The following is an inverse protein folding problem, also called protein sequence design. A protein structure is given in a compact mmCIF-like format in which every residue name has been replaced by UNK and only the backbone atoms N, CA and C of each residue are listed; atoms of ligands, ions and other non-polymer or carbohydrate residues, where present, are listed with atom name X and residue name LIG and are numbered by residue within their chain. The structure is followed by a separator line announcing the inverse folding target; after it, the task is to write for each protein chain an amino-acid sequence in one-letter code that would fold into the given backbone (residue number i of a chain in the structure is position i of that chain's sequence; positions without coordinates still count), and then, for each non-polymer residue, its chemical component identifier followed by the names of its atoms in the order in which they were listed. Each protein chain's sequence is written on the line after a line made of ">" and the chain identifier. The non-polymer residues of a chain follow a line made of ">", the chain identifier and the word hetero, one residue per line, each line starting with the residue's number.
data_IF_333120203554
#
_entry.id   IF_333120203554
#
_cell.length_a   1.000
_cell.length_b   1.000
_cell.length_c   1.000
_cell.angle_alpha   90.00
_cell.angle_beta   90.00
_cell.angle_gamma   90.00
#
_symmetry.space_group_name_H-M   'P 1'
#
loop_
_entity.id
_entity.type
_entity.pdbx_description
1 polymer ?
#
# COMPACT_ATOMS: atom_id res chain seq x y z
N UNK A 1 -6.76 4.49 -8.93
CA UNK A 1 -7.12 5.86 -10.04
C UNK A 1 -6.10 6.41 -9.46
N UNK A 2 -5.33 6.90 -10.98
CA UNK A 2 -4.19 7.36 -10.77
C UNK A 2 -4.58 9.22 -11.15
N UNK A 3 -4.31 10.25 -10.65
CA UNK A 3 -4.25 11.61 -10.54
C UNK A 3 -2.61 12.35 -10.56
N UNK A 4 -2.93 13.25 -11.74
CA UNK A 4 -1.69 14.06 -11.83
C UNK A 4 -1.92 15.85 -11.63
N UNK A 5 -1.57 15.87 -10.47
CA UNK A 5 -1.43 17.56 -9.69
C UNK A 5 -0.18 18.42 -10.64
N UNK A 6 -0.22 19.03 -11.10
CA UNK A 6 0.85 19.87 -11.81
C UNK A 6 0.44 21.49 -11.41
N UNK A 7 1.44 22.68 -11.54
CA UNK A 7 1.94 23.46 -11.72
C UNK A 7 1.51 24.26 -13.51
N UNK A 8 1.49 25.23 -14.14
CA UNK A 8 1.27 25.67 -15.18
C UNK A 8 3.17 25.57 -16.01
N UNK A 9 2.87 24.32 -16.51
CA UNK A 9 4.70 24.57 -16.66
C UNK A 9 4.19 23.21 -17.94
N UNK A 10 5.47 23.36 -19.02
CA UNK A 10 5.07 22.44 -20.36
C UNK A 10 5.49 21.00 -19.74
N UNK A 11 4.81 20.01 -20.25
CA UNK A 11 4.77 18.44 -20.31
C UNK A 11 5.08 17.96 -21.57
N UNK A 12 5.87 16.99 -21.98
CA UNK A 12 5.50 16.19 -23.16
C UNK A 12 4.36 15.84 -23.46
N UNK A 13 3.88 15.85 -24.80
CA UNK A 13 2.43 15.18 -25.58
C UNK A 13 2.33 13.93 -25.31
N UNK A 14 3.65 13.22 -25.30
CA UNK A 14 4.11 12.36 -24.99
C UNK A 14 3.46 11.07 -23.62
N UNK A 15 4.16 12.38 -22.93
CA UNK A 15 3.78 11.73 -21.94
C UNK A 15 2.11 12.40 -21.49
N UNK A 16 1.49 13.08 -21.60
CA UNK A 16 -0.32 13.86 -21.69
C UNK A 16 -0.54 12.38 -22.53
N UNK A 17 -0.63 11.77 -23.31
CA UNK A 17 -0.96 10.70 -23.82
C UNK A 17 -0.77 9.54 -22.92
N UNK A 18 0.37 9.37 -22.43
CA UNK A 18 0.74 7.92 -21.49
C UNK A 18 -0.30 8.04 -20.57
N UNK A 19 -0.36 8.93 -19.52
CA UNK A 19 -1.66 9.22 -18.31
C UNK A 19 -2.48 9.25 -18.89
N UNK A 20 -3.30 9.77 -19.97
CA UNK A 20 -4.64 9.36 -19.72
C UNK A 20 -4.59 7.98 -20.61
N UNK A 21 -3.88 7.44 -21.46
CA UNK A 21 -4.11 6.13 -22.08
C UNK A 21 -4.26 4.81 -21.27
N UNK A 22 -2.86 4.85 -20.68
CA UNK A 22 -2.22 3.41 -20.26
C UNK A 22 -2.57 4.06 -18.67
N UNK A 23 -2.73 5.02 -17.68
CA UNK A 23 -3.21 4.98 -16.65
C UNK A 23 -4.66 5.51 -16.16
N UNK A 24 -5.32 5.87 -17.44
CA UNK A 24 -6.74 6.69 -17.32
C UNK A 24 -6.60 7.98 -16.00
N UNK A 25 -5.15 8.72 -16.20
CA UNK A 25 -5.54 9.32 -15.33
C UNK A 25 -5.81 11.04 -15.51
N UNK A 26 -6.62 11.56 -14.50
CA UNK A 26 -7.03 13.08 -14.53
C UNK A 26 -5.80 14.06 -14.14
N UNK A 27 -6.09 15.24 -15.10
CA UNK A 27 -4.63 16.20 -14.51
C UNK A 27 -5.77 17.32 -14.44
N UNK A 28 -4.97 17.83 -13.41
CA UNK A 28 -5.64 19.46 -12.31
C UNK A 28 -4.48 20.02 -12.37
N UNK A 29 -4.98 21.06 -12.44
CA UNK A 29 -3.96 22.42 -12.43
C UNK A 29 -3.78 22.67 -11.08
N UNK A 30 -2.43 23.31 -9.99
CA UNK A 30 -2.95 23.63 -8.98
C UNK A 30 -1.34 24.80 -8.72
N UNK A 31 -1.64 25.76 -8.33
CA UNK A 31 -0.79 26.42 -7.82
C UNK A 31 0.60 26.37 -6.41
N UNK A 32 1.77 25.89 -6.39
CA UNK A 32 2.47 25.13 -5.60
C UNK A 32 3.24 26.39 -5.13
N UNK A 33 3.31 26.92 -6.24
CA UNK A 33 4.28 28.55 -5.62
C UNK A 33 4.34 29.74 -4.55
N UNK A 34 2.72 29.86 -4.41
CA UNK A 34 2.28 30.95 -3.66
C UNK A 34 1.82 29.89 -2.03
N UNK A 35 2.92 28.92 -1.59
CA UNK A 35 2.75 28.41 -0.42
C UNK A 35 0.79 28.46 -0.30
N UNK A 36 0.11 28.39 -1.11
CA UNK A 36 -1.66 28.57 -0.78
C UNK A 36 -1.81 27.24 -0.23
N UNK A 37 -2.65 27.58 0.70
CA UNK A 37 -2.88 26.70 1.23
C UNK A 37 -4.33 25.56 0.59
N UNK A 38 -4.57 26.08 -0.63
CA UNK A 38 -5.21 25.70 -1.55
C UNK A 38 -4.79 24.29 -2.10
N UNK A 39 -3.20 24.03 -3.00
CA UNK A 39 -2.85 23.61 -2.91
C UNK A 39 -3.07 21.77 -2.33
N UNK A 40 -2.17 22.00 -1.02
CA UNK A 40 -2.69 21.21 0.31
C UNK A 40 -3.93 20.50 0.67
N UNK A 41 -5.01 21.15 0.35
CA UNK A 41 -6.18 21.26 0.44
C UNK A 41 -6.74 20.44 -0.49
N UNK A 42 -6.64 21.06 -1.98
CA UNK A 42 -7.14 20.29 -2.95
C UNK A 42 -6.59 18.63 -3.16
N UNK A 43 -5.09 18.76 -3.27
CA UNK A 43 -5.18 17.11 -2.94
C UNK A 43 -5.06 16.40 -1.74
N UNK A 44 -5.34 16.67 -0.37
CA UNK A 44 -5.87 16.18 0.55
C UNK A 44 -7.22 15.52 0.25
N UNK A 45 -7.33 17.14 -0.24
CA UNK A 45 -9.69 15.99 -0.30
C UNK A 45 -9.44 15.33 -1.40
N UNK A 46 -8.83 15.64 -2.21
CA UNK A 46 -9.15 14.21 -3.54
C UNK A 46 -8.16 12.85 -3.02
N UNK A 47 -7.68 12.73 -1.90
CA UNK A 47 -6.94 11.64 -1.69
C UNK A 47 -8.17 11.22 -0.11
N UNK A 48 -9.04 12.18 0.47
CA UNK A 48 -9.96 11.39 1.00
C UNK A 48 -11.46 11.11 0.41
N UNK A 49 -11.02 11.97 -0.48
CA UNK A 49 -12.52 11.34 -1.38
C UNK A 49 -11.51 9.69 -2.44
N UNK A 50 -10.66 9.84 -2.73
CA UNK A 50 -10.44 8.25 -3.32
C UNK A 50 -10.36 7.23 -2.36
N UNK A 51 -9.86 7.78 -1.14
CA UNK A 51 -10.05 6.58 -0.39
C UNK A 51 -11.24 6.63 0.53
N UNK A 52 -12.58 6.54 0.05
CA UNK A 52 -13.70 6.95 1.11
C UNK A 52 -13.27 7.53 2.54
N UNK A 53 -12.60 8.20 2.38
CA UNK A 53 -12.30 8.74 4.15
C UNK A 53 -11.17 8.38 4.91
N UNK A 54 -11.00 7.69 4.82
CA UNK A 54 -10.29 5.96 4.91
C UNK A 54 -8.58 7.05 5.21
N UNK A 55 -7.96 7.72 4.29
CA UNK A 55 -7.03 8.36 4.87
C UNK A 55 -7.39 9.45 4.51
N UNK A 56 -6.84 10.29 6.04
CA UNK A 56 -7.09 11.82 5.71
C UNK A 56 -6.51 12.87 4.88
N UNK A 57 -5.24 12.38 5.01
CA UNK A 57 -4.18 12.92 4.39
C UNK A 57 -2.74 12.51 4.45
N UNK A 58 -2.41 12.79 2.38
CA UNK A 58 -0.95 12.32 2.26
C UNK A 58 0.11 13.40 2.67
N UNK A 59 -0.37 14.85 2.52
CA UNK A 59 0.85 15.85 2.73
C UNK A 59 0.48 16.37 4.18
N UNK A 60 1.10 16.50 5.07
CA UNK A 60 1.18 17.18 5.72
C UNK A 60 1.49 18.56 6.11
N UNK A 61 2.52 18.97 5.48
CA UNK A 61 2.66 20.28 5.16
C UNK A 61 2.42 20.78 3.49
N UNK A 62 2.69 22.17 3.19
CA UNK A 62 3.10 22.44 1.61
C UNK A 62 4.14 21.65 0.82
N UNK A 63 3.94 21.62 -0.45
CA UNK A 63 4.76 21.19 -1.12
C UNK A 63 5.77 22.27 -1.15
N UNK A 64 6.83 22.10 -1.84
CA UNK A 64 8.03 23.00 -1.97
C UNK A 64 7.90 23.99 -3.17
N UNK A 65 8.21 25.06 -3.35
CA UNK A 65 7.69 26.35 -3.83
C UNK A 65 8.24 25.88 -5.40
N UNK A 66 9.21 25.04 -5.23
CA UNK A 66 9.88 24.67 -6.50
C UNK A 66 9.08 23.23 -6.65
N UNK A 67 8.33 22.83 -6.14
CA UNK A 67 7.53 21.46 -6.74
C UNK A 67 6.59 22.14 -8.19
N UNK A 68 6.85 21.17 -9.26
CA UNK A 68 6.31 21.53 -10.25
C UNK A 68 5.26 20.77 -10.92
N UNK A 69 4.98 19.31 -10.03
CA UNK A 69 3.98 17.98 -10.54
C UNK A 69 3.89 17.42 -9.41
N UNK A 70 3.10 16.51 -8.98
CA UNK A 70 2.98 15.75 -8.04
C UNK A 70 1.68 14.46 -8.69
N UNK A 71 2.35 13.45 -8.52
CA UNK A 71 1.47 12.28 -9.41
C UNK A 71 1.04 11.69 -7.96
N UNK A 72 -0.62 11.30 -7.89
CA UNK A 72 -0.85 10.57 -6.45
C UNK A 72 -1.65 9.44 -7.32
N UNK A 73 -1.79 8.57 -6.43
CA UNK A 73 -1.81 6.89 -6.87
C UNK A 73 -2.95 6.58 -5.71
N UNK A 74 -4.33 6.34 -5.50
CA UNK A 74 -5.27 6.09 -4.38
C UNK A 74 -5.34 4.50 -5.04
N UNK A 75 -5.79 3.69 -3.71
CA UNK A 75 -6.24 2.29 -4.13
C UNK A 75 -7.21 2.37 -2.94
N UNK A 76 -8.50 1.99 -3.01
CA UNK A 76 -9.20 1.38 -1.94
C UNK A 76 -10.03 0.19 -2.45
N UNK A 77 -9.43 -0.76 -1.67
CA UNK A 77 -9.91 -2.18 -1.48
C UNK A 77 -10.98 -2.77 -0.11
N UNK A 78 -12.21 -2.75 -0.62
CA UNK A 78 -13.51 -3.49 0.26
C UNK A 78 -13.87 -5.02 0.03
N UNK A 79 -13.70 -6.10 0.69
CA UNK A 79 -14.29 -7.32 0.27
C UNK A 79 -14.54 -7.91 1.57
N UNK A 80 -15.71 -8.25 1.35
CA UNK A 80 -16.28 -9.70 2.60
C UNK A 80 -15.47 -10.99 2.53
N UNK A 81 -15.39 -11.54 3.47
CA UNK A 81 -14.67 -12.95 3.42
C UNK A 81 -16.12 -13.71 3.13
N UNK A 82 -15.51 -14.52 1.61
CA UNK A 82 -16.52 -15.81 1.17
C UNK A 82 -16.71 -16.32 2.60
N UNK A 83 -16.31 -16.46 3.70
CA UNK A 83 -16.93 -17.42 4.72
C UNK A 83 -16.18 -16.51 5.84
N UNK A 84 -17.49 -15.86 6.60
CA UNK A 84 -17.12 -15.01 7.73
C UNK A 84 -17.08 -15.68 9.15
N UNK A 85 -16.57 -14.64 10.33
CA UNK A 85 -16.61 -15.71 11.78
C UNK A 85 -17.54 -15.13 11.84
N UNK A 86 -18.08 -15.80 13.19
CA UNK A 86 -19.10 -15.48 14.13
C UNK A 86 -18.37 -14.39 14.75
N UNK A 87 -19.04 -13.53 14.89
CA UNK A 87 -18.77 -12.42 16.30
C UNK A 87 -19.20 -13.23 17.34
N UNK A 88 -19.92 -13.89 17.72
CA UNK A 88 -20.50 -14.08 19.02
C UNK A 88 -18.98 -15.54 19.18
N UNK A 89 -18.08 -16.06 18.93
CA UNK A 89 -17.27 -16.96 18.71
C UNK A 89 -15.60 -15.72 18.71
N UNK A 90 -15.96 -14.46 18.98
CA UNK A 90 -14.33 -13.98 19.05
C UNK A 90 -14.30 -13.87 20.81
N UNK A 91 -13.06 -14.43 20.80
CA UNK A 91 -12.32 -14.20 22.00
C UNK A 91 -12.02 -12.26 22.31
N UNK A 92 -12.75 -12.29 23.04
CA UNK A 92 -12.74 -10.66 23.23
C UNK A 92 -10.79 -10.42 23.98
N UNK A 93 -10.60 -10.94 24.95
CA UNK A 93 -9.29 -11.28 25.58
C UNK A 93 -8.06 -12.03 24.80
N UNK A 94 -7.99 -12.56 23.89
CA UNK A 94 -7.17 -13.97 23.39
C UNK A 94 -5.70 -13.40 23.37
N UNK A 95 -4.87 -14.04 23.90
CA UNK A 95 -3.40 -14.09 23.98
C UNK A 95 -2.90 -13.92 22.19
N UNK A 96 -2.20 -12.92 22.14
CA UNK A 96 -1.81 -13.35 20.95
C UNK A 96 0.24 -12.80 20.61
N UNK A 97 1.15 -13.74 20.39
CA UNK A 97 2.47 -13.51 20.77
C UNK A 97 2.95 -12.72 19.68
N UNK A 98 3.44 -11.37 20.10
CA UNK A 98 3.91 -9.66 19.58
C UNK A 98 5.64 -10.88 19.31
N UNK A 99 6.00 -11.11 19.76
CA UNK A 99 7.65 -11.72 20.07
C UNK A 99 7.31 -13.58 20.94
N UNK A 100 8.45 -14.62 20.97
CA UNK A 100 8.60 -15.34 21.96
C UNK A 100 8.44 -15.29 23.11
N UNK A 101 8.88 -13.93 23.63
CA UNK A 101 8.68 -13.38 25.10
C UNK A 101 7.54 -12.56 25.53
N UNK A 102 7.29 -11.73 24.50
CA UNK A 102 6.12 -10.64 24.50
C UNK A 102 4.96 -11.06 23.92
N UNK A 103 3.78 -11.22 24.78
CA UNK A 103 1.91 -11.19 24.56
C UNK A 103 1.42 -9.84 24.72
N UNK A 104 0.41 -9.57 23.70
CA UNK A 104 -0.80 -8.93 23.80
C UNK A 104 -1.67 -9.84 24.33
N UNK A 105 -2.82 -8.81 25.05
CA UNK A 105 -4.24 -9.29 24.41
C UNK A 105 -4.86 -8.20 23.36
N UNK A 106 -5.74 -9.20 22.40
CA UNK A 106 -6.44 -8.58 21.23
C UNK A 106 -7.45 -9.41 21.18
N UNK A 107 -8.70 -9.01 20.60
CA UNK A 107 -9.79 -9.90 20.06
C UNK A 107 -9.14 -10.94 19.15
N UNK A 108 -9.00 -12.36 19.27
CA UNK A 108 -8.67 -13.08 18.67
C UNK A 108 -10.67 -14.01 18.04
N UNK A 109 -10.60 -13.68 16.84
CA UNK A 109 -11.81 -14.39 15.45
C UNK A 109 -11.16 -15.37 15.57
N UNK A 110 -12.61 -16.33 15.48
CA UNK A 110 -12.32 -18.21 16.01
C UNK A 110 -13.00 -18.80 14.69
N UNK A 111 -13.30 -19.97 14.40
CA UNK A 111 -14.00 -20.78 13.38
C UNK A 111 -13.65 -21.53 12.71
N UNK A 112 -13.87 -22.88 12.32
CA UNK A 112 -13.92 -24.13 11.32
C UNK A 112 -14.38 -23.78 10.07
N UNK A 113 -13.40 -23.49 8.84
CA UNK A 113 -13.48 -23.68 7.40
C UNK A 113 -12.67 -24.42 6.64
N UNK A 114 -13.82 -24.59 5.74
CA UNK A 114 -13.13 -25.53 4.56
C UNK A 114 -12.24 -24.72 3.59
N UNK A 115 -11.05 -24.45 3.52
CA UNK A 115 -10.13 -23.62 3.08
C UNK A 115 -8.50 -24.00 2.84
N UNK A 116 -8.16 -23.87 1.49
CA UNK A 116 -6.56 -23.98 1.27
C UNK A 116 -5.53 -23.88 2.21
N UNK A 117 -5.10 -24.67 2.83
CA UNK A 117 -3.72 -24.72 3.54
C UNK A 117 -2.46 -25.73 3.10
N UNK A 118 -1.81 -24.95 2.64
CA UNK A 118 -0.61 -25.58 2.41
C UNK A 118 0.67 -25.02 3.50
N UNK A 119 1.82 -26.25 3.73
CA UNK A 119 2.77 -26.27 4.57
C UNK A 119 4.20 -26.35 3.74
N UNK A 120 5.51 -25.80 4.54
CA UNK A 120 6.66 -26.13 3.76
C UNK A 120 7.50 -26.26 5.24
N UNK A 121 7.90 -27.53 5.49
CA UNK A 121 8.93 -27.62 6.43
C UNK A 121 10.09 -26.79 6.08
N UNK A 122 10.79 -27.14 4.82
CA UNK A 122 11.89 -26.55 4.24
C UNK A 122 12.05 -24.92 4.41
N UNK A 123 10.69 -24.15 3.99
CA UNK A 123 10.37 -22.76 4.42
C UNK A 123 10.58 -22.14 5.46
N UNK A 124 10.14 -23.51 6.74
CA UNK A 124 9.14 -23.24 7.94
C UNK A 124 8.16 -22.67 8.15
N UNK A 125 7.34 -22.24 7.09
CA UNK A 125 6.28 -22.00 7.55
C UNK A 125 4.93 -22.50 6.92
N UNK A 126 3.69 -22.42 7.46
CA UNK A 126 2.62 -22.27 6.86
C UNK A 126 1.43 -21.22 6.24
N UNK A 127 0.62 -21.48 5.11
CA UNK A 127 0.15 -20.63 4.33
C UNK A 127 -1.24 -20.95 4.44
N UNK A 128 -2.35 -20.09 4.80
CA UNK A 128 -3.37 -20.00 4.76
C UNK A 128 -4.28 -18.94 3.39
N UNK A 129 -5.34 -19.69 2.93
CA UNK A 129 -5.79 -18.84 1.88
C UNK A 129 -7.23 -18.08 2.51
N UNK A 130 -7.62 -17.08 2.65
CA UNK A 130 -8.77 -16.65 3.16
C UNK A 130 -9.78 -15.96 2.04
N UNK A 131 -10.34 -17.01 0.90
CA UNK A 131 -11.16 -16.43 0.26
C UNK A 131 -12.11 -14.94 0.21
N UNK A 132 -12.16 -13.85 -0.58
CA UNK A 132 -13.13 -13.07 -0.55
C UNK A 132 -14.49 -13.54 -1.76
N UNK A 133 -15.40 -12.99 -0.85
CA UNK A 133 -17.05 -12.86 -1.72
C UNK A 133 -16.66 -13.34 -3.35
N UNK A 134 -15.49 -12.22 -3.81
CA UNK A 134 -14.98 -12.30 -4.80
C UNK A 134 -14.12 -13.17 -4.90
N UNK A 135 -14.35 -14.49 -5.87
CA UNK A 135 -13.43 -15.16 -6.02
C UNK A 135 -12.29 -15.61 -6.55
N UNK A 136 -11.73 -13.99 -7.31
CA UNK A 136 -10.78 -13.94 -8.04
C UNK A 136 -9.85 -12.99 -6.93
N UNK A 137 -9.92 -12.49 -5.85
CA UNK A 137 -9.12 -12.00 -5.15
C UNK A 137 -9.03 -12.54 -3.31
N UNK A 138 -7.99 -12.80 -2.97
CA UNK A 138 -8.24 -13.59 -1.65
C UNK A 138 -6.53 -13.01 -0.77
N UNK A 139 -7.01 -13.42 0.43
CA UNK A 139 -5.97 -13.18 1.34
C UNK A 139 -4.53 -13.78 1.55
N UNK A 140 -3.36 -14.20 1.44
CA UNK A 140 -2.92 -15.37 2.24
C UNK A 140 -2.43 -14.58 3.48
N UNK A 141 -2.18 -15.70 4.17
CA UNK A 141 -1.95 -15.28 5.67
C UNK A 141 -0.86 -16.74 5.96
N UNK A 142 0.41 -15.80 6.23
CA UNK A 142 1.70 -16.85 5.96
C UNK A 142 1.88 -16.97 7.47
N UNK A 143 2.14 -17.94 8.31
CA UNK A 143 2.46 -18.17 9.86
C UNK A 143 3.91 -18.52 9.69
N UNK A 144 4.67 -18.18 10.07
CA UNK A 144 6.31 -18.92 10.53
C UNK A 144 5.92 -20.00 11.71
N UNK A 145 7.15 -21.19 11.63
CA UNK A 145 6.78 -22.11 12.39
C UNK A 145 7.21 -22.42 13.66
N UNK A 146 8.13 -20.81 13.71
CA UNK A 146 9.25 -20.87 14.54
C UNK A 146 8.87 -19.07 15.03
N UNK A 147 9.03 -18.82 16.44
CA UNK A 147 8.72 -17.70 16.76
C UNK A 147 10.03 -16.34 16.33
N UNK A 148 10.59 -16.52 15.57
CA UNK A 148 11.14 -15.56 15.18
C UNK A 148 10.47 -14.56 14.10
N UNK A 149 9.95 -15.18 13.48
CA UNK A 149 8.76 -14.17 13.14
C UNK A 149 9.32 -13.92 11.74
N UNK A 150 11.25 -14.07 10.81
CA UNK A 150 11.14 -14.10 9.77
C UNK A 150 11.71 -15.33 8.96
N UNK A 151 10.75 -15.05 7.90
CA UNK A 151 11.25 -15.96 6.82
C UNK A 151 11.40 -15.50 5.62
N UNK A 152 12.04 -15.81 5.49
CA UNK A 152 13.12 -15.38 4.31
C UNK A 152 12.78 -15.42 3.05
N UNK A 153 10.99 -15.01 2.62
CA UNK A 153 10.48 -15.45 1.14
C UNK A 153 10.61 -14.52 0.32
N UNK A 154 10.99 -15.12 -1.20
CA UNK A 154 10.90 -14.64 -2.04
C UNK A 154 10.05 -15.11 -3.28
N UNK A 155 9.69 -14.52 -4.48
CA UNK A 155 9.08 -14.80 -5.60
C UNK A 155 9.05 -16.33 -5.58
N UNK A 156 9.94 -16.80 -5.66
CA UNK A 156 10.63 -18.47 -5.92
C UNK A 156 9.68 -19.12 -4.58
N UNK A 157 10.35 -18.68 -3.22
CA UNK A 157 9.31 -19.58 -2.14
C UNK A 157 7.92 -19.43 -1.86
N UNK A 158 7.70 -18.10 -2.14
CA UNK A 158 6.15 -17.76 -1.81
C UNK A 158 5.29 -18.81 -2.93
N UNK A 159 5.80 -18.80 -4.20
CA UNK A 159 5.34 -19.19 -5.43
C UNK A 159 5.51 -21.10 -4.88
N UNK A 160 6.53 -21.73 -4.74
CA UNK A 160 6.68 -23.07 -3.90
C UNK A 160 5.32 -23.24 -2.70
N UNK A 161 5.45 -22.44 -2.15
CA UNK A 161 4.62 -22.66 -0.58
C UNK A 161 3.03 -22.42 -1.09
N UNK A 162 2.72 -21.64 -1.92
CA UNK A 162 1.63 -21.75 -2.40
C UNK A 162 1.02 -22.78 -3.48
N UNK A 163 1.52 -23.39 -4.43
CA UNK A 163 1.78 -24.82 -4.40
C UNK A 163 1.62 -25.68 -4.13
N UNK A 164 1.38 -25.76 -2.90
CA UNK A 164 1.55 -26.72 -1.39
C UNK A 164 -0.19 -27.02 -0.98
N UNK A 165 -0.71 -25.63 -1.20
CA UNK A 165 -2.20 -25.53 -0.80
C UNK A 165 -2.96 -26.45 -1.33
N UNK A 166 -3.80 -27.54 0.14
CA UNK A 166 -5.09 -28.43 -0.65
C UNK A 166 -5.77 -27.88 0.43
N UNK A 167 -7.58 -27.88 0.06
CA UNK A 167 -8.44 -27.59 0.21
C UNK A 167 -9.05 -28.29 1.51
N UNK A 168 -8.90 -28.18 2.92
CA UNK A 168 -9.30 -29.26 4.36
C UNK A 168 -9.57 -28.42 5.23
N UNK A 169 -10.48 -28.77 5.97
CA UNK A 169 -11.55 -28.04 7.00
C UNK A 169 -9.87 -27.65 7.93
N UNK A 170 -10.64 -26.36 8.46
CA UNK A 170 -9.14 -25.86 9.45
C UNK A 170 -9.76 -25.23 10.52
N UNK A 171 -9.41 -25.40 11.49
CA UNK A 171 -9.64 -24.50 13.07
C UNK A 171 -8.83 -23.49 12.70
N UNK A 172 -9.54 -21.92 12.58
CA UNK A 172 -8.52 -20.74 12.17
C UNK A 172 -9.01 -20.48 13.43
N UNK A 173 -7.64 -19.40 13.68
CA UNK A 173 -7.53 -18.34 15.40
C UNK A 173 -6.99 -16.80 14.46
N UNK A 174 -7.83 -16.02 14.53
CA UNK A 174 -6.99 -14.76 13.66
C UNK A 174 -7.32 -13.89 14.29
N UNK A 175 -6.06 -12.68 14.94
CA UNK A 175 -6.42 -11.44 15.63
C UNK A 175 -7.22 -10.98 14.68
N UNK A 176 -8.10 -9.92 15.19
CA UNK A 176 -8.59 -8.72 15.04
C UNK A 176 -7.38 -7.80 14.73
N UNK A 177 -7.45 -7.34 13.57
CA UNK A 177 -6.47 -6.12 13.72
C UNK A 177 -6.59 -4.64 12.37
N UNK A 178 -5.84 -3.69 12.89
CA UNK A 178 -5.60 -2.78 12.11
C UNK A 178 -4.20 -1.80 11.78
N UNK A 179 -3.51 -2.16 10.61
CA UNK A 179 -1.84 -1.51 10.14
C UNK A 179 -2.05 -0.35 10.04
N UNK A 180 -1.76 0.59 10.26
CA UNK A 180 -1.63 1.70 9.44
C UNK A 180 -0.25 2.43 9.65
N UNK A 181 0.44 2.11 7.85
CA UNK A 181 1.28 2.58 8.07
C UNK A 181 2.15 3.47 7.00
N UNK A 182 3.13 4.14 7.04
CA UNK A 182 3.61 5.72 6.53
C UNK A 182 5.29 5.33 6.22
N UNK A 183 5.77 4.39 5.60
CA UNK A 183 7.26 4.03 5.31
C UNK A 183 8.04 5.50 4.22
N UNK A 184 9.15 5.60 4.89
CA UNK A 184 10.09 6.75 4.12
C UNK A 184 10.01 6.14 2.93
N UNK A 185 9.62 6.02 1.69
CA UNK A 185 10.25 5.47 0.45
C UNK A 185 10.64 5.85 -0.08
N UNK A 186 11.43 7.07 -0.37
CA UNK A 186 12.57 7.69 -1.27
C UNK A 186 14.09 6.89 -0.47
N UNK A 187 14.03 6.71 0.94
CA UNK A 187 15.26 6.16 1.32
C UNK A 187 15.17 4.23 0.81
N UNK A 188 13.68 3.75 0.73
CA UNK A 188 14.25 2.46 0.50
C UNK A 188 14.28 2.39 -0.80
N UNK A 189 13.95 3.26 -1.65
CA UNK A 189 14.06 2.59 -3.53
C UNK A 189 15.28 3.29 -3.51
N UNK A 190 16.64 4.05 -2.53
CA UNK A 190 18.03 4.57 -2.51
C UNK A 190 18.43 3.53 -2.04
N UNK A 191 18.04 2.35 -1.24
CA UNK A 191 18.63 1.11 -0.48
C UNK A 191 18.63 -0.03 -1.74
N UNK A 192 17.27 -0.04 -2.14
CA UNK A 192 17.14 -0.61 -3.99
C UNK A 192 18.05 -0.62 -5.18
N UNK A 193 18.71 0.31 -4.90
CA UNK A 193 19.47 1.10 -5.74
C UNK A 193 18.75 2.31 -6.88
N UNK A 194 17.60 2.70 -6.64
CA UNK A 194 16.90 3.82 -7.42
C UNK A 194 17.59 5.08 -6.82
N UNK A 195 18.40 5.44 -7.20
CA UNK A 195 19.12 7.17 -6.88
C UNK A 195 18.94 7.93 -7.76
N UNK A 196 19.46 7.94 -9.12
CA UNK A 196 19.63 8.92 -10.39
C UNK A 196 17.94 9.96 -10.52
N UNK A 197 16.96 9.32 -10.06
CA UNK A 197 15.52 9.84 -10.27
C UNK A 197 15.41 10.93 -9.18
N UNK A 198 16.07 10.70 -8.01
CA UNK A 198 16.10 11.83 -6.66
C UNK A 198 17.54 12.60 -6.97
N UNK A 199 18.16 12.13 -7.57
CA UNK A 199 19.41 13.60 -7.82
C UNK A 199 18.80 14.82 -9.02
N UNK A 200 19.14 15.68 -8.06
CA UNK A 200 19.06 17.34 -9.27
C UNK A 200 19.67 17.24 -10.04
N UNK A 201 21.08 16.84 -9.86
CA UNK A 201 22.28 16.52 -10.97
C UNK A 201 22.20 15.71 -12.19
N UNK A 202 21.72 14.75 -11.47
CA UNK A 202 22.25 13.15 -12.46
C UNK A 202 20.47 12.58 -13.25
N UNK A 203 19.57 13.39 -12.43
CA UNK A 203 18.31 12.91 -12.96
C UNK A 203 17.75 12.97 -14.62
N UNK A 204 17.27 12.08 -15.21
CA UNK A 204 16.74 11.97 -16.31
C UNK A 204 15.30 11.90 -16.96
N UNK A 205 14.47 13.11 -16.38
CA UNK A 205 13.51 12.81 -16.30
C UNK A 205 12.81 14.03 -17.85
N UNK A 206 13.52 14.05 -18.74
CA UNK A 206 12.97 14.42 -20.29
C UNK A 206 11.81 13.81 -20.90
N UNK A 207 11.76 12.99 -20.76
CA UNK A 207 10.04 12.41 -21.34
C UNK A 207 9.09 13.14 -20.87
N UNK A 208 9.33 13.75 -19.30
CA UNK A 208 8.01 14.32 -18.66
C UNK A 208 8.29 16.06 -19.40
N UNK A 209 9.16 16.53 -19.17
CA UNK A 209 9.61 17.70 -19.29
C UNK A 209 11.04 18.02 -19.11
N UNK A 210 11.85 18.91 -19.22
CA UNK A 210 13.05 19.29 -19.29
C UNK A 210 13.55 19.91 -17.51
N UNK A 211 14.58 18.99 -17.22
CA UNK A 211 15.38 20.07 -15.86
C UNK A 211 14.45 19.49 -14.77
N UNK A 212 14.06 17.70 -14.24
CA UNK A 212 12.82 17.81 -13.05
C UNK A 212 13.82 16.46 -12.51
N UNK A 213 13.35 16.60 -11.57
CA UNK A 213 13.75 15.41 -9.92
C UNK A 213 12.81 15.01 -9.38
N UNK A 214 12.72 14.01 -9.02
CA UNK A 214 11.94 13.67 -7.62
C UNK A 214 12.48 13.73 -6.55
N UNK A 215 11.80 14.79 -5.74
CA UNK A 215 12.17 15.60 -4.80
C UNK A 215 11.87 14.93 -3.07
N UNK A 216 10.64 14.16 -3.63
CA UNK A 216 10.28 12.95 -2.46
C UNK A 216 8.78 11.57 -3.03
N UNK A 217 8.96 10.42 -2.55
CA UNK A 217 8.16 9.79 -2.76
C UNK A 217 7.83 9.24 -1.54
N UNK A 218 6.08 9.43 -1.28
CA UNK A 218 5.37 9.03 -0.19
C UNK A 218 4.53 7.77 -0.52
N UNK A 219 4.05 7.21 0.59
CA UNK A 219 3.32 5.81 0.51
C UNK A 219 2.85 5.96 1.89
N UNK A 220 1.30 5.25 2.05
CA UNK A 220 0.49 5.44 3.34
C UNK A 220 -0.31 3.91 2.57
N UNK A 221 -0.46 3.33 3.90
CA UNK A 221 -1.19 2.12 3.70
C UNK A 221 -2.05 1.48 4.35
N UNK A 222 -3.45 1.54 4.98
CA UNK A 222 -4.20 1.41 6.03
C UNK A 222 -4.79 -0.64 5.90
N UNK A 223 -4.80 -1.09 6.45
CA UNK A 223 -5.49 -2.34 6.37
C UNK A 223 -6.39 -2.86 6.98
N UNK A 224 -7.69 -3.27 7.27
CA UNK A 224 -8.70 -3.51 8.07
C UNK A 224 -8.79 -5.46 8.19
N UNK A 225 -8.29 -5.71 8.90
CA UNK A 225 -9.29 -7.03 8.89
C UNK A 225 -10.58 -7.40 10.45
N UNK A 226 -11.24 -8.18 9.84
CA UNK A 226 -12.61 -8.28 11.21
C UNK A 226 -13.52 -9.10 11.05
N UNK A 227 -14.33 -9.95 11.34
CA UNK A 227 -15.10 -10.85 10.98
C UNK A 227 -15.78 -11.01 9.51
N UNK A 228 -16.25 -9.90 9.45
CA UNK A 228 -16.85 -9.45 8.12
C UNK A 228 -15.93 -9.71 6.82
N UNK A 229 -14.64 -9.39 6.80
CA UNK A 229 -13.91 -8.85 5.64
C UNK A 229 -12.78 -8.24 5.78
N UNK A 230 -11.97 -7.87 5.19
CA UNK A 230 -11.24 -6.98 4.97
C UNK A 230 -11.24 -5.24 4.19
N UNK A 231 -10.51 -4.32 4.42
CA UNK A 231 -10.26 -3.22 3.85
C UNK A 231 -9.18 -2.84 4.01
N UNK A 232 -9.21 -2.35 2.88
CA UNK A 232 -7.22 -2.04 2.25
C UNK A 232 -7.25 -0.50 1.51
N UNK A 233 -6.78 0.28 2.07
CA UNK A 233 -6.53 1.80 1.41
C UNK A 233 -4.67 1.84 1.42
N UNK A 234 -4.66 2.74 -0.25
CA UNK A 234 -3.04 2.70 0.04
C UNK A 234 -3.13 4.14 -0.75
N UNK A 235 -2.00 5.12 -0.50
CA UNK A 235 -1.92 6.16 -1.44
C UNK A 235 -0.56 6.42 -1.58
N UNK A 236 -0.31 6.72 -2.72
CA UNK A 236 1.36 6.76 -3.15
C UNK A 236 1.36 7.91 -3.77
N UNK A 237 2.61 9.37 -3.23
CA UNK A 237 2.40 10.26 -3.62
C UNK A 237 4.04 10.21 -4.71
N UNK A 238 4.21 11.14 -5.98
CA UNK A 238 5.35 11.39 -6.64
C UNK A 238 5.74 12.99 -6.14
N UNK A 239 6.58 13.31 -5.88
CA UNK A 239 7.13 15.23 -6.28
C UNK A 239 8.03 15.46 -7.00
N UNK A 240 7.42 16.27 -7.73
CA UNK A 240 8.56 16.46 -8.97
C UNK A 240 8.83 17.89 -8.76
N UNK A 241 10.10 18.22 -8.83
CA UNK A 241 10.58 19.45 -8.66
C UNK A 241 11.40 20.11 -9.48
N UNK A 242 11.86 21.42 -10.01
CA UNK A 242 12.67 21.65 -10.85
C UNK A 242 14.26 21.26 -10.53
N UNK A 243 15.41 21.15 -11.38
CA UNK A 243 16.71 21.25 -11.32
C UNK A 243 16.92 22.62 -11.05
N UNK A 244 17.68 22.78 -10.39
CA UNK A 244 18.90 23.88 -10.99
C UNK A 244 19.75 23.92 -12.15
N UNK A 245 19.76 23.41 -12.59
CA UNK A 245 19.93 23.04 -14.08
C UNK A 245 19.17 23.26 -15.13
N UNK A 246 18.57 24.57 -14.66
CA UNK A 246 17.93 25.62 -16.29
C UNK A 246 18.14 27.14 -15.61
#
# INVERSE_FOLDING_TARGET
>A
MDFLFREVFNISRYYDYALKYFYSSTLTEVDFRNGSTSALNTINSWVRQSTKGKIQAVLHKNPSHSTKSMIVNAIHFRSQWKWQFNPQSTEPNGFFYVTPHHRSQVPIMSGKMYVALGRSPSIGASILNCLFVQPRISMFLILANNARGFIQLNATSLKSLIGTMQKQDVNIRLPRFTIDMSPHLTGLLWTLGIKDIFSSIEADLRGISNGLFVSDMIHRALIQVDEKGSLANAVSATLLEKSWKC
#
